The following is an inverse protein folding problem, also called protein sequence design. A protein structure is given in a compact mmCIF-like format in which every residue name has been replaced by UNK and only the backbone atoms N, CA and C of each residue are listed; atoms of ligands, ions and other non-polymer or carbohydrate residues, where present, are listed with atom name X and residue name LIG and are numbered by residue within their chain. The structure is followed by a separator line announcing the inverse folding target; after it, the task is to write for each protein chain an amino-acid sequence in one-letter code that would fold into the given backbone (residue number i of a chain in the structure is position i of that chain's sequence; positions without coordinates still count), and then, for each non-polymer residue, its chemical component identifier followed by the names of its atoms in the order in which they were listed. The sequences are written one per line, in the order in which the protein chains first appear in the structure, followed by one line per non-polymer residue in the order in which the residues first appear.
data_IF_104121550802
#
_entry.id   IF_104121550802
#
_cell.length_a   1.000
_cell.length_b   1.000
_cell.length_c   1.000
_cell.angle_alpha   90.00
_cell.angle_beta   90.00
_cell.angle_gamma   90.00
#
_symmetry.space_group_name_H-M   'P 1'
#
loop_
_entity.id
_entity.type
_entity.pdbx_description
1 polymer ?
#
# COMPACT_ATOMS: atom_id res chain seq x y z
N UNK A 1 -2.66 -14.46 -6.59
CA UNK A 1 -3.42 -13.19 -6.59
C UNK A 1 -4.73 -14.10 -6.89
N UNK A 2 -5.73 -13.33 -7.00
CA UNK A 2 -7.16 -14.05 -7.19
C UNK A 2 -7.16 -14.67 -8.99
N UNK A 3 -7.94 -15.36 -8.98
CA UNK A 3 -8.33 -15.28 -9.90
C UNK A 3 -9.84 -15.22 -10.29
N UNK A 4 -9.77 -14.79 -12.03
CA UNK A 4 -11.15 -14.37 -12.25
C UNK A 4 -11.78 -15.39 -13.48
N UNK A 5 -12.84 -15.66 -13.24
CA UNK A 5 -13.71 -16.45 -14.40
C UNK A 5 -15.19 -15.75 -14.39
N UNK A 6 -15.09 -15.39 -15.44
CA UNK A 6 -16.89 -14.43 -16.17
C UNK A 6 -17.06 -15.17 -17.24
N UNK A 7 -18.53 -15.54 -17.26
CA UNK A 7 -19.51 -15.62 -17.91
C UNK A 7 -20.66 -15.12 -18.82
N UNK A 8 -21.01 -14.34 -19.85
CA UNK A 8 -21.59 -13.62 -20.14
C UNK A 8 -23.33 -14.57 -20.57
N UNK A 9 -24.34 -14.18 -20.11
CA UNK A 9 -25.36 -14.82 -21.10
C UNK A 9 -26.41 -13.46 -21.40
N UNK A 10 -26.99 -13.09 -22.59
CA UNK A 10 -27.39 -11.98 -23.56
C UNK A 10 -28.54 -12.28 -23.30
N UNK A 11 -29.90 -12.02 -22.81
CA UNK A 11 -31.39 -12.18 -23.03
C UNK A 11 -32.16 -10.84 -23.39
N UNK A 12 -32.65 -11.45 -24.18
CA UNK A 12 -33.15 -9.49 -24.86
C UNK A 12 -32.22 -8.45 -25.26
N UNK A 13 -32.15 -7.67 -24.70
CA UNK A 13 -31.40 -6.01 -25.01
C UNK A 13 -30.15 -6.16 -23.39
N UNK A 14 -30.65 -6.92 -22.61
CA UNK A 14 -29.93 -7.04 -21.55
C UNK A 14 -28.45 -8.56 -21.40
N UNK A 15 -27.42 -7.92 -21.10
CA UNK A 15 -26.33 -8.71 -20.98
C UNK A 15 -26.17 -9.05 -19.42
N UNK A 16 -26.28 -10.03 -18.82
CA UNK A 16 -26.37 -10.67 -17.43
C UNK A 16 -24.47 -11.11 -17.30
N UNK A 17 -23.84 -10.52 -16.71
CA UNK A 17 -22.70 -10.84 -16.18
C UNK A 17 -22.38 -11.51 -14.81
N UNK A 18 -22.06 -12.46 -14.72
CA UNK A 18 -21.71 -13.65 -13.53
C UNK A 18 -20.08 -13.92 -13.74
N UNK A 19 -19.42 -13.37 -12.55
CA UNK A 19 -18.14 -13.74 -12.35
C UNK A 19 -17.96 -14.12 -10.70
N UNK A 20 -16.80 -15.24 -10.96
CA UNK A 20 -16.34 -15.89 -9.96
C UNK A 20 -14.59 -15.77 -9.46
N UNK A 21 -14.44 -15.49 -8.28
CA UNK A 21 -13.36 -14.77 -7.91
C UNK A 21 -13.16 -16.27 -6.93
N UNK A 22 -11.55 -16.43 -7.20
CA UNK A 22 -10.89 -17.57 -6.65
C UNK A 22 -10.23 -17.36 -5.73
N UNK A 23 -9.66 -16.88 -4.69
CA UNK A 23 -8.64 -16.87 -3.50
C UNK A 23 -7.97 -18.05 -2.74
N UNK A 24 -7.03 -18.04 -2.54
CA UNK A 24 -6.52 -19.57 -1.49
C UNK A 24 -6.21 -18.30 0.03
N UNK A 25 -6.43 -16.63 -0.12
CA UNK A 25 -6.36 -15.77 1.11
C UNK A 25 -7.52 -15.26 1.38
N UNK A 26 -8.11 -14.77 1.90
CA UNK A 26 -8.85 -13.25 2.21
C UNK A 26 -8.33 -12.32 1.57
N UNK A 27 -9.01 -11.24 0.87
CA UNK A 27 -8.08 -10.20 0.20
C UNK A 27 -9.48 -9.05 -0.37
N UNK A 28 -8.88 -8.04 -0.12
CA UNK A 28 -9.69 -6.81 -0.46
C UNK A 28 -9.46 -6.71 -2.02
N UNK A 29 -10.76 -6.76 -3.14
CA UNK A 29 -10.98 -7.24 -4.20
C UNK A 29 -11.83 -5.68 -5.15
N UNK A 30 -11.27 -5.48 -6.15
CA UNK A 30 -11.85 -3.98 -7.38
C UNK A 30 -11.57 -5.13 -8.23
N UNK A 31 -12.34 -5.11 -8.79
CA UNK A 31 -13.35 -5.48 -10.18
C UNK A 31 -13.64 -4.34 -11.02
N UNK A 32 -13.05 -3.93 -12.15
CA UNK A 32 -13.67 -2.93 -13.06
C UNK A 32 -14.25 -3.80 -14.38
N UNK A 33 -14.97 -2.63 -14.76
CA UNK A 33 -15.17 -3.33 -16.50
C UNK A 33 -15.19 -3.05 -17.39
N UNK A 34 -15.35 -3.46 -18.36
CA UNK A 34 -14.44 -3.14 -19.45
C UNK A 34 -15.36 -3.00 -20.92
N UNK A 35 -16.33 -2.41 -21.06
CA UNK A 35 -17.36 -1.69 -21.69
C UNK A 35 -17.91 -0.61 -21.53
N UNK A 36 -18.71 0.05 -22.37
CA UNK A 36 -18.91 1.10 -22.43
C UNK A 36 -20.47 0.81 -22.38
N UNK A 37 -21.07 1.23 -20.64
CA UNK A 37 -22.34 1.64 -21.16
C UNK A 37 -23.07 0.90 -19.28
N UNK A 38 -23.60 1.53 -18.74
CA UNK A 38 -24.20 1.48 -17.51
C UNK A 38 -24.22 0.03 -16.54
N UNK A 39 -23.33 -0.02 -15.36
CA UNK A 39 -23.35 -1.01 -14.69
C UNK A 39 -24.96 -0.94 -14.39
N UNK A 40 -26.17 -2.55 -13.78
CA UNK A 40 -27.03 -2.40 -13.16
C UNK A 40 -26.60 -3.77 -11.88
N UNK A 41 -26.30 -2.90 -10.92
CA UNK A 41 -25.96 -3.80 -9.90
C UNK A 41 -26.73 -4.63 -9.49
N UNK A 42 -26.80 -5.55 -8.61
CA UNK A 42 -27.46 -6.26 -7.54
C UNK A 42 -28.53 -5.71 -6.99
N UNK A 43 -29.48 -5.96 -6.26
CA UNK A 43 -30.76 -5.25 -5.65
C UNK A 43 -31.00 -5.88 -4.50
N UNK A 44 -31.00 -5.86 -3.94
CA UNK A 44 -31.83 -6.39 -2.02
C UNK A 44 -32.63 -5.41 -1.95
N UNK A 45 -34.12 -6.23 -1.49
CA UNK A 45 -34.98 -4.98 -1.03
C UNK A 45 -34.82 -3.61 -1.64
N UNK A 46 -34.81 -3.43 -3.24
CA UNK A 46 -34.45 -1.98 -3.79
C UNK A 46 -33.72 -1.14 -3.49
N UNK A 47 -32.47 -1.62 -2.33
CA UNK A 47 -31.15 -1.06 -2.31
C UNK A 47 -30.07 -1.70 -3.32
N UNK A 48 -29.55 -1.20 -3.60
CA UNK A 48 -27.96 -0.96 -4.60
C UNK A 48 -27.46 -2.21 -3.57
N UNK A 49 -27.08 -3.26 -3.91
CA UNK A 49 -25.85 -3.78 -3.01
C UNK A 49 -24.54 -3.15 -2.55
N UNK A 50 -24.04 -3.64 -1.74
CA UNK A 50 -23.08 -2.94 -0.90
C UNK A 50 -21.60 -3.08 -2.11
N UNK A 51 -20.99 -2.05 -1.96
CA UNK A 51 -19.17 -2.01 -2.69
C UNK A 51 -19.37 -1.86 -4.28
N UNK A 52 -20.66 -1.29 -4.56
CA UNK A 52 -20.89 -1.11 -6.19
C UNK A 52 -20.85 0.65 -6.40
N UNK A 53 -20.46 0.89 -7.45
CA UNK A 53 -20.77 2.03 -7.78
C UNK A 53 -20.49 1.53 -9.75
N UNK A 54 -20.21 3.25 -10.34
CA UNK A 54 -20.51 2.86 -11.71
C UNK A 54 -19.70 2.41 -12.70
N UNK A 55 -18.25 2.17 -12.27
CA UNK A 55 -17.26 1.25 -12.68
C UNK A 55 -16.95 0.35 -12.79
N UNK A 56 -17.64 -0.44 -11.73
CA UNK A 56 -17.93 -1.85 -11.06
C UNK A 56 -18.11 -1.89 -9.63
N UNK A 57 -17.15 -3.06 -9.18
CA UNK A 57 -17.40 -3.56 -7.42
C UNK A 57 -16.30 -3.76 -6.82
N UNK A 58 -16.48 -2.99 -5.39
CA UNK A 58 -14.93 -4.05 -4.68
C UNK A 58 -15.95 -4.32 -3.40
N UNK A 59 -15.11 -5.55 -3.45
CA UNK A 59 -15.87 -6.37 -2.16
C UNK A 59 -14.38 -7.40 -1.46
N UNK A 60 -14.69 -7.52 -0.55
CA UNK A 60 -13.92 -8.38 0.96
C UNK A 60 -14.58 -9.99 0.25
N UNK A 61 -13.63 -10.66 -0.04
CA UNK A 61 -13.65 -12.12 -0.08
C UNK A 61 -12.68 -13.28 0.61
N UNK A 62 -13.20 -13.99 1.01
CA UNK A 62 -12.81 -15.13 1.90
C UNK A 62 -12.03 -16.06 1.60
N UNK A 63 -10.52 -17.07 1.94
CA UNK A 63 -10.46 -18.30 0.92
C UNK A 63 -11.91 -18.91 0.30
N UNK A 64 -11.75 -19.24 -1.26
CA UNK A 64 -11.83 -20.16 -1.58
C UNK A 64 -12.95 -19.40 -2.82
N UNK A 65 -14.04 -18.99 -3.42
CA UNK A 65 -14.69 -18.95 -4.45
C UNK A 65 -15.62 -17.83 -3.82
N UNK A 66 -15.76 -16.53 -4.53
CA UNK A 66 -17.00 -15.47 -4.17
C UNK A 66 -17.43 -15.36 -5.22
N UNK A 67 -18.69 -15.55 -5.51
CA UNK A 67 -19.57 -14.83 -6.92
C UNK A 67 -20.03 -13.71 -7.13
N UNK A 68 -19.93 -12.90 -7.69
CA UNK A 68 -20.15 -11.93 -8.41
C UNK A 68 -20.77 -11.44 -9.24
N UNK A 69 -22.26 -10.76 -9.39
CA UNK A 69 -23.18 -10.33 -10.90
C UNK A 69 -24.32 -9.19 -11.10
N UNK A 70 -23.99 -8.93 -12.26
CA UNK A 70 -24.84 -7.72 -12.51
C UNK A 70 -25.00 -7.50 -13.68
N UNK A 71 -26.25 -7.22 -13.92
CA UNK A 71 -26.63 -6.82 -15.36
C UNK A 71 -26.14 -5.28 -16.35
N UNK A 72 -26.24 -5.42 -17.72
CA UNK A 72 -26.25 -4.05 -18.35
C UNK A 72 -26.59 -4.32 -19.88
N UNK A 73 -27.03 -3.41 -20.15
CA UNK A 73 -27.79 -2.94 -21.54
C UNK A 73 -26.82 -3.05 -22.63
N UNK A 74 -25.47 -2.87 -22.47
CA UNK A 74 -23.80 -2.89 -23.48
C UNK A 74 -23.87 -4.48 -24.02
N UNK A 75 -23.59 -4.07 -24.81
CA UNK A 75 -22.86 -5.25 -25.43
C UNK A 75 -21.60 -5.75 -25.43
N UNK A 76 -21.24 -6.31 -24.43
CA UNK A 76 -20.07 -6.75 -23.89
C UNK A 76 -18.87 -7.56 -25.21
N UNK A 77 -17.43 -7.39 -24.81
CA UNK A 77 -16.25 -8.35 -25.25
C UNK A 77 -16.46 -9.13 -24.59
N UNK A 78 -15.27 -10.36 -25.40
CA UNK A 78 -15.34 -11.67 -24.00
C UNK A 78 -14.69 -11.42 -23.19
N UNK A 79 -14.39 -10.18 -22.52
CA UNK A 79 -13.56 -9.69 -21.32
C UNK A 79 -14.55 -8.83 -20.75
N UNK A 80 -15.53 -8.70 -20.12
CA UNK A 80 -16.71 -7.64 -19.69
C UNK A 80 -16.09 -6.90 -18.18
N UNK A 81 -15.25 -7.66 -17.43
CA UNK A 81 -14.74 -7.64 -16.33
C UNK A 81 -13.49 -8.10 -15.84
N UNK A 82 -12.70 -7.25 -15.48
CA UNK A 82 -11.24 -7.74 -15.08
C UNK A 82 -10.81 -7.45 -13.25
N UNK A 83 -9.95 -7.85 -12.94
CA UNK A 83 -9.59 -7.34 -11.47
C UNK A 83 -8.18 -6.57 -11.63
N UNK A 84 -8.64 -5.38 -11.04
CA UNK A 84 -8.26 -3.61 -11.54
C UNK A 84 -7.45 -3.74 -10.26
N UNK A 85 -7.26 -4.35 -8.95
CA UNK A 85 -7.06 -4.23 -7.79
C UNK A 85 -7.15 -5.45 -6.85
N UNK A 86 -5.70 -5.65 -5.99
CA UNK A 86 -5.97 -6.87 -4.99
C UNK A 86 -5.01 -6.93 -4.32
N UNK A 87 -5.87 -6.51 -2.32
CA UNK A 87 -4.94 -6.59 -1.70
C UNK A 87 -5.06 -8.00 -0.53
N UNK A 88 -3.90 -8.16 0.04
CA UNK A 88 -4.42 -8.99 1.21
C UNK A 88 -5.26 -8.25 2.28
N UNK A 89 -6.31 -9.39 2.96
CA UNK A 89 -6.69 -9.29 3.96
C UNK A 89 -6.33 -9.40 5.02
N UNK A 90 -5.80 -8.35 6.49
CA UNK A 90 -5.43 -8.96 7.63
C UNK A 90 -4.50 -8.24 7.71
N UNK A 91 -3.75 -7.72 8.74
CA UNK A 91 -2.90 -7.18 9.36
C UNK A 91 -1.42 -8.23 9.13
N UNK A 92 -0.62 -7.42 8.96
CA UNK A 92 0.70 -8.22 8.39
C UNK A 92 1.04 -9.02 9.25
N UNK A 93 1.50 -10.47 8.81
CA UNK A 93 2.20 -10.94 10.07
C UNK A 93 3.51 -10.38 11.28
N UNK A 94 3.47 -10.75 12.22
CA UNK A 94 4.07 -9.61 13.22
C UNK A 94 5.64 -9.27 13.24
N UNK A 95 6.40 -10.64 12.01
CA UNK A 95 7.68 -9.78 11.54
C UNK A 95 7.72 -8.60 11.24
N UNK A 96 6.87 -8.52 9.99
CA UNK A 96 6.31 -7.67 8.75
C UNK A 96 6.45 -6.13 9.96
N UNK A 97 5.05 -6.01 10.28
CA UNK A 97 5.16 -5.14 11.38
C UNK A 97 6.00 -4.25 12.67
N UNK A 98 6.77 -5.27 12.89
CA UNK A 98 7.94 -5.28 13.21
C UNK A 98 9.10 -4.49 12.57
N UNK A 99 8.96 -5.14 11.79
CA UNK A 99 10.08 -4.31 10.29
C UNK A 99 9.51 -2.70 9.96
N UNK A 100 8.32 -2.96 9.32
CA UNK A 100 7.98 -1.27 9.29
C UNK A 100 8.18 -0.44 10.33
N UNK A 101 7.76 -0.75 11.72
CA UNK A 101 8.02 -0.39 12.67
C UNK A 101 9.36 0.05 12.78
N UNK A 102 10.47 -0.39 12.80
CA UNK A 102 11.66 -0.43 12.95
C UNK A 102 12.79 0.91 11.63
N UNK A 103 11.69 0.62 10.69
CA UNK A 103 12.30 2.06 9.94
C UNK A 103 11.31 2.90 9.98
N UNK A 104 10.19 2.89 10.67
CA UNK A 104 9.71 4.28 11.15
C UNK A 104 10.37 5.05 12.12
N UNK A 105 10.97 4.36 13.29
CA UNK A 105 11.75 4.90 14.29
C UNK A 105 13.11 4.85 14.00
N UNK A 106 13.70 4.51 12.73
CA UNK A 106 15.10 5.31 12.33
C UNK A 106 14.76 6.42 11.24
N UNK A 107 13.29 6.51 10.29
CA UNK A 107 13.02 7.49 10.22
C UNK A 107 13.25 8.83 10.80
N UNK A 108 12.20 8.65 11.96
CA UNK A 108 11.75 9.47 13.33
C UNK A 108 13.31 10.29 13.52
N UNK A 109 14.28 8.76 14.29
CA UNK A 109 15.47 9.25 14.60
C UNK A 109 16.53 10.27 13.72
N UNK A 110 16.55 9.92 12.27
CA UNK A 110 16.99 10.48 11.03
C UNK A 110 16.04 12.26 11.10
N UNK A 111 14.88 12.08 10.96
CA UNK A 111 14.11 13.40 11.35
C UNK A 111 14.46 14.14 12.02
N UNK A 112 14.90 13.82 13.30
CA UNK A 112 15.42 14.54 14.99
C UNK A 112 16.67 15.32 14.22
N UNK A 113 17.28 14.37 13.91
CA UNK A 113 18.95 14.85 13.79
C UNK A 113 18.94 15.96 12.39
N UNK A 114 17.96 15.60 11.14
CA UNK A 114 17.88 17.08 10.89
C UNK A 114 17.26 18.32 11.40
N UNK A 115 16.21 18.14 12.08
CA UNK A 115 15.86 19.64 12.23
C UNK A 115 16.40 20.25 13.14
N UNK A 116 17.39 19.70 13.78
CA UNK A 116 18.46 20.08 15.00
C UNK A 116 18.69 21.46 14.13
N UNK A 117 18.34 22.46 14.89
CA UNK A 117 18.99 23.78 14.08
C UNK A 117 20.22 24.31 14.96
N UNK A 118 20.35 24.12 15.81
CA UNK A 118 21.37 24.43 16.88
C UNK A 118 22.39 23.41 17.38
N UNK A 119 23.40 23.67 18.06
CA UNK A 119 24.59 22.40 18.59
C UNK A 119 24.42 22.11 19.78
N UNK A 120 23.30 22.83 20.68
CA UNK A 120 22.88 21.72 22.01
C UNK A 120 21.47 20.63 21.34
N UNK A 121 21.00 21.17 20.67
CA UNK A 121 20.12 20.32 20.27
C UNK A 121 20.18 19.17 19.21
N UNK A 122 21.29 19.32 18.64
CA UNK A 122 22.00 18.36 17.43
C UNK A 122 22.63 17.46 18.95
N UNK A 123 23.08 17.86 19.85
CA UNK A 123 24.06 17.04 20.74
C UNK A 123 23.28 16.11 21.84
N UNK A 124 22.05 17.17 21.74
CA UNK A 124 20.91 15.71 22.78
C UNK A 124 20.48 14.67 21.24
N UNK A 125 20.40 14.92 20.34
CA UNK A 125 19.43 13.89 19.41
C UNK A 125 20.68 13.15 18.89
N UNK A 126 22.37 13.46 19.30
CA UNK A 126 23.37 12.19 18.93
C UNK A 126 23.29 11.76 20.06
N UNK A 127 22.88 12.10 21.47
CA UNK A 127 23.35 11.11 22.21
C UNK A 127 21.92 10.56 22.62
N UNK A 128 21.00 10.88 22.35
CA UNK A 128 19.75 10.21 22.51
C UNK A 128 19.54 8.90 21.37
N UNK A 129 20.33 8.79 20.39
CA UNK A 129 20.93 7.77 19.72
C UNK A 129 21.82 6.83 20.06
N UNK A 130 22.97 6.91 20.56
CA UNK A 130 23.96 6.37 21.22
C UNK A 130 25.31 7.27 21.18
N UNK A 131 25.29 8.28 20.51
CA UNK A 131 26.58 8.93 19.91
C UNK A 131 26.77 8.72 18.49
N UNK A 132 27.67 9.59 18.01
CA UNK A 132 28.10 9.72 16.58
C UNK A 132 28.38 8.98 16.01
N UNK A 133 29.19 7.24 16.50
CA UNK A 133 29.13 6.20 15.70
C UNK A 133 27.94 5.37 15.55
N UNK A 134 26.82 5.88 16.30
CA UNK A 134 24.95 5.31 15.93
C UNK A 134 24.58 6.13 14.75
N UNK A 135 25.01 7.00 14.76
CA UNK A 135 24.35 8.32 13.36
C UNK A 135 25.23 7.52 12.19
N UNK A 136 26.32 7.28 11.98
CA UNK A 136 26.89 6.71 10.81
C UNK A 136 26.25 5.16 10.21
N UNK A 137 26.26 4.62 11.73
CA UNK A 137 25.46 3.58 11.25
C UNK A 137 23.67 3.94 10.75
N UNK A 138 23.32 4.26 11.48
CA UNK A 138 22.16 4.96 11.27
C UNK A 138 21.70 5.56 9.80
N UNK A 139 22.61 6.34 9.03
CA UNK A 139 23.02 6.81 7.94
C UNK A 139 23.40 5.48 6.84
N UNK A 140 23.86 4.34 6.91
CA UNK A 140 23.87 3.43 6.40
C UNK A 140 22.61 2.69 6.64
N UNK A 141 22.19 2.11 7.31
CA UNK A 141 20.89 1.50 7.07
C UNK A 141 19.54 2.08 6.89
N UNK A 142 19.40 3.42 6.98
CA UNK A 142 18.29 4.27 6.01
C UNK A 142 18.36 4.28 4.64
N UNK A 143 19.80 4.02 4.19
CA UNK A 143 20.04 3.86 2.88
C UNK A 143 19.58 2.87 2.47
N UNK A 144 19.66 1.53 3.54
CA UNK A 144 19.26 0.35 3.08
C UNK A 144 17.69 0.70 2.70
N UNK A 145 17.28 0.76 3.97
CA UNK A 145 15.66 1.20 4.22
C UNK A 145 15.21 1.71 3.00
N UNK A 146 15.52 2.46 2.40
CA UNK A 146 15.15 3.56 1.46
C UNK A 146 15.21 2.32 -0.20
N UNK A 147 16.49 1.88 -0.45
CA UNK A 147 16.50 0.89 -1.21
C UNK A 147 15.10 -0.47 -1.13
N UNK A 148 14.76 -0.98 0.35
CA UNK A 148 14.32 -2.19 0.43
C UNK A 148 12.43 -1.45 0.15
N UNK A 149 12.30 -0.51 0.42
CA UNK A 149 11.28 0.23 0.39
C UNK A 149 10.59 0.66 -1.12
N UNK A 150 11.67 1.37 -1.62
CA UNK A 150 11.29 1.43 -3.06
C UNK A 150 10.98 0.37 -4.32
N UNK A 151 11.42 -1.59 -3.99
CA UNK A 151 11.23 -2.16 -4.24
C UNK A 151 9.81 -3.27 -3.42
N UNK A 152 9.39 -2.83 -2.54
CA UNK A 152 8.57 -3.52 -1.39
C UNK A 152 6.74 -2.78 -1.65
N UNK A 153 6.16 -3.05 -2.07
CA UNK A 153 4.67 -2.54 -2.27
C UNK A 153 3.97 -2.88 -0.49
N UNK A 154 4.58 -3.57 0.50
CA UNK A 154 4.24 -3.63 1.61
C UNK A 154 4.20 -2.54 2.61
N UNK A 155 5.61 -1.58 2.00
CA UNK A 155 6.00 -0.71 2.87
C UNK A 155 4.54 0.82 2.85
N UNK A 156 3.86 1.25 3.77
CA UNK A 156 3.33 2.64 3.63
C UNK A 156 3.78 3.88 2.77
N UNK A 157 3.06 3.85 1.39
CA UNK A 157 3.33 4.88 1.07
C UNK A 157 3.87 6.38 1.75
N UNK A 158 3.15 6.65 2.85
CA UNK A 158 4.00 8.02 3.51
C UNK A 158 5.10 7.80 4.08
N UNK A 159 5.48 6.49 4.52
CA UNK A 159 6.92 6.41 4.84
C UNK A 159 7.93 6.44 3.55
N UNK A 160 7.91 5.51 2.84
CA UNK A 160 8.62 5.48 1.45
C UNK A 160 9.15 7.27 0.95
N UNK A 161 7.85 8.46 1.43
CA UNK A 161 7.57 9.65 1.06
C UNK A 161 9.22 10.21 2.34
N UNK A 162 8.96 9.83 3.15
CA UNK A 162 9.32 10.27 4.55
C UNK A 162 10.69 9.69 4.11
N UNK A 163 11.33 8.58 3.91
CA UNK A 163 12.11 8.14 3.80
C UNK A 163 13.12 8.72 2.65
N UNK A 164 12.65 9.41 1.19
CA UNK A 164 12.70 10.00 0.31
C UNK A 164 13.46 11.36 0.75
N UNK A 165 12.72 12.30 1.49
CA UNK A 165 13.09 13.50 2.39
C UNK A 165 14.32 13.52 3.17
N UNK A 166 14.51 12.78 4.06
CA UNK A 166 15.03 12.71 4.86
C UNK A 166 16.59 12.80 4.76
N UNK A 167 16.92 13.73 5.08
CA UNK A 167 19.12 13.60 4.87
C UNK A 167 19.54 13.32 6.22
N UNK A 168 20.56 12.82 6.58
CA UNK A 168 21.24 12.92 7.76
C UNK A 168 22.80 13.79 7.43
N UNK A 169 23.09 14.82 8.48
CA UNK A 169 24.38 15.66 7.36
C UNK A 169 25.54 14.59 8.12
N UNK A 170 25.69 13.70 8.07
CA UNK A 170 26.61 12.57 8.99
C UNK A 170 27.75 13.20 8.72
N UNK A 171 28.30 13.85 7.31
CA UNK A 171 30.18 14.20 7.54
C UNK A 171 29.95 15.68 8.11
N UNK A 172 28.97 16.51 7.90
CA UNK A 172 28.80 17.65 8.97
C UNK A 172 29.14 17.93 10.21
N UNK A 173 28.15 16.90 10.56
CA UNK A 173 28.33 15.85 12.38
C UNK A 173 29.62 15.81 12.77
N UNK A 174 29.63 14.71 11.90
CA UNK A 174 31.55 14.71 12.19
C UNK A 174 32.53 15.53 12.37
N UNK A 175 32.18 16.61 11.23
CA UNK A 175 33.23 17.66 10.94
C UNK A 175 33.41 18.89 12.67
N UNK A 176 32.27 18.62 13.11
CA UNK A 176 31.82 19.43 13.95
C UNK A 176 32.52 19.10 15.13
N UNK A 177 32.17 17.51 15.82
CA UNK A 177 32.84 16.98 16.35
C UNK A 177 34.57 16.86 16.50
N UNK A 178 35.01 17.06 15.73
CA UNK A 178 36.66 17.46 15.25
C UNK A 178 37.03 18.41 15.71
N UNK A 179 36.53 19.35 15.27
CA UNK A 179 36.92 21.37 15.78
C UNK A 179 36.87 21.35 16.94
N UNK A 180 36.02 20.55 17.84
CA UNK A 180 36.13 21.34 19.20
C UNK A 180 36.83 20.11 19.83
N UNK A 181 37.52 19.18 19.59
CA UNK A 181 38.93 18.39 19.64
C UNK A 181 40.43 19.16 19.89
N UNK A 182 40.74 20.30 19.04
CA UNK A 182 41.64 21.24 18.17
C UNK A 182 41.68 22.31 18.87
#
# INVERSE_FOLDING_TARGET
MPRLSVRTDRIDSVTFVAAVIESDTPRLVRLETRFDGTVWPPRSNGAVADGWDADGVTLEIEAGATAVGFATPAVTSDRPLEVAHSEPQGTPPDGIERWIERIEARTEAAEALAAAADVPTATEAIDDIGGLGAVETLAGELARDRRVAAELSIVPDELCERLEDVEIPATTLATLAGADRS
#
